data_IF_880331795483
#
_entry.id   IF_880331795483
#
_cell.length_a   1.000
_cell.length_b   1.000
_cell.length_c   1.000
_cell.angle_alpha   90.00
_cell.angle_beta   90.00
_cell.angle_gamma   90.00
#
_symmetry.space_group_name_H-M   'P 1'
#
loop_
_entity.id
_entity.type
_entity.pdbx_description
1 polymer ?
#
# COMPACT_ATOMS: atom_id res chain seq x y z
N UNK A 1 8.71 -2.13 17.32
CA UNK A 1 7.64 -2.78 17.12
C UNK A 1 7.29 -1.54 15.11
N UNK A 2 7.50 -3.20 14.57
CA UNK A 2 6.24 -2.82 12.92
C UNK A 2 5.16 -2.33 13.21
N UNK A 3 4.65 -1.07 12.39
CA UNK A 3 2.91 -0.41 12.97
C UNK A 3 2.48 -1.26 11.37
N UNK A 4 1.81 -2.03 11.28
CA UNK A 4 1.31 -2.67 10.23
C UNK A 4 -0.20 -1.73 10.00
N UNK A 5 -0.58 -1.61 8.33
CA UNK A 5 -1.83 -1.32 8.25
C UNK A 5 -2.90 -1.65 7.23
N UNK A 6 -4.12 -1.41 7.45
CA UNK A 6 -4.66 -2.68 6.74
C UNK A 6 -5.34 -1.37 5.26
N UNK A 7 -5.22 -2.14 4.69
CA UNK A 7 -6.00 -1.58 2.94
C UNK A 7 -6.40 -0.10 3.26
N UNK A 8 -7.69 -0.21 3.99
CA UNK A 8 -8.48 1.09 4.20
C UNK A 8 -7.67 2.36 5.26
N UNK A 9 -6.65 2.01 5.84
CA UNK A 9 -6.38 3.22 6.58
C UNK A 9 -4.80 3.61 5.84
N UNK A 10 -4.66 2.61 4.71
CA UNK A 10 -3.18 2.69 3.91
C UNK A 10 -4.07 3.81 2.64
N UNK A 11 -4.94 3.25 2.50
CA UNK A 11 -6.19 4.29 1.56
C UNK A 11 -6.38 5.80 2.09
N UNK A 12 -6.57 5.87 3.21
CA UNK A 12 -6.80 7.49 3.64
C UNK A 12 -5.18 7.82 4.16
N UNK A 13 -4.47 7.54 4.22
CA UNK A 13 -3.39 7.63 4.56
C UNK A 13 -2.68 8.07 3.27
N UNK A 14 -2.65 7.48 1.60
CA UNK A 14 -2.22 8.17 0.51
C UNK A 14 -3.25 8.63 -0.55
N UNK A 15 -4.95 8.91 0.04
CA UNK A 15 -5.76 9.97 -0.21
C UNK A 15 -6.35 8.70 -1.55
N UNK A 16 -6.26 7.88 -1.34
CA UNK A 16 -6.80 6.64 -2.85
C UNK A 16 -7.73 6.21 -2.34
N UNK A 17 -8.25 5.13 -3.33
CA UNK A 17 -9.45 4.42 -2.70
C UNK A 17 -8.60 2.92 -2.45
N UNK A 18 -9.48 2.17 -1.56
CA UNK A 18 -9.23 0.78 -1.26
C UNK A 18 -8.68 -0.24 -2.69
N UNK A 19 -9.71 -0.05 -3.27
CA UNK A 19 -9.34 -0.63 -4.57
C UNK A 19 -7.97 -0.47 -5.42
N UNK A 20 -8.27 0.89 -5.35
CA UNK A 20 -6.48 1.11 -5.65
C UNK A 20 -5.49 0.55 -5.06
N UNK A 21 -5.71 0.48 -3.39
CA UNK A 21 -4.48 0.22 -2.52
C UNK A 21 -4.45 -1.52 -3.23
N UNK A 22 -5.50 -2.28 -3.55
CA UNK A 22 -5.49 -3.60 -3.92
C UNK A 22 -4.46 -4.23 -5.61
N UNK A 23 -4.77 -2.80 -6.38
CA UNK A 23 -4.63 -2.88 -7.58
C UNK A 23 -2.79 -2.53 -7.64
N UNK A 24 -2.50 -1.79 -6.28
CA UNK A 24 -1.18 -1.30 -6.38
C UNK A 24 -0.56 -2.33 -5.65
N UNK A 25 -0.79 -3.18 -4.95
CA UNK A 25 -0.50 -4.58 -4.21
C UNK A 25 -0.32 -5.63 -4.65
N UNK A 26 -1.28 -5.87 -5.93
CA UNK A 26 -0.85 -6.53 -7.07
C UNK A 26 0.20 -6.35 -8.38
N UNK A 27 0.78 -5.04 -8.17
CA UNK A 27 1.95 -4.85 -8.92
C UNK A 27 2.94 -4.52 -8.61
N UNK A 28 3.14 -4.97 -7.12
CA UNK A 28 3.91 -5.60 -6.51
C UNK A 28 4.49 -4.22 -5.61
N UNK A 29 3.95 -2.70 -5.83
CA UNK A 29 3.93 -1.81 -5.09
C UNK A 29 4.94 -1.71 -3.65
N UNK A 30 4.26 -2.50 -2.87
CA UNK A 30 4.50 -2.58 -1.44
C UNK A 30 5.07 -4.12 -1.60
N UNK A 31 6.51 -4.26 -1.70
CA UNK A 31 7.03 -5.55 -1.44
C UNK A 31 7.13 -6.47 -0.32
N UNK A 32 6.86 -5.22 1.05
CA UNK A 32 6.86 -7.01 2.40
C UNK A 32 5.22 -6.74 2.31
N UNK A 33 4.39 -6.18 2.17
CA UNK A 33 2.74 -6.32 2.20
C UNK A 33 2.90 -7.73 2.26
N UNK A 34 1.37 -8.57 2.92
CA UNK A 34 1.16 -9.92 2.39
C UNK A 34 0.06 -9.61 3.18
N UNK A 35 -1.15 -11.12 2.68
CA UNK A 35 -2.34 -11.57 2.66
C UNK A 35 -2.28 -12.45 4.39
N UNK A 36 -3.37 -11.81 4.98
CA UNK A 36 -3.14 -12.36 6.57
C UNK A 36 -3.09 -14.14 6.43
N UNK A 37 -3.99 -14.17 5.33
CA UNK A 37 -4.00 -15.96 4.71
C UNK A 37 -4.61 -15.57 2.91
N UNK A 38 -3.23 -16.29 2.44
CA UNK A 38 -2.63 -16.40 1.13
C UNK A 38 -3.53 -17.21 0.11
N UNK A 39 -4.48 -18.33 1.09
CA UNK A 39 -5.12 -19.44 0.61
C UNK A 39 -6.36 -18.44 0.25
N UNK A 40 -6.87 -17.76 1.05
CA UNK A 40 -8.31 -17.07 0.73
C UNK A 40 -8.09 -16.14 -0.45
N UNK A 41 -9.21 -15.67 -1.35
CA UNK A 41 -9.19 -14.97 -2.45
C UNK A 41 -9.48 -13.27 -1.69
N UNK A 42 -10.13 -13.16 -0.29
CA UNK A 42 -11.02 -11.93 0.17
C UNK A 42 -9.90 -11.95 1.34
N UNK A 43 -8.43 -12.10 1.80
CA UNK A 43 -8.22 -12.10 2.86
C UNK A 43 -7.48 -10.69 3.24
N UNK A 44 -7.58 -10.46 4.28
CA UNK A 44 -7.20 -9.68 4.77
C UNK A 44 -5.73 -8.41 4.55
N UNK A 45 -5.53 -7.88 3.95
CA UNK A 45 -4.14 -6.89 3.66
C UNK A 45 -3.40 -6.53 4.88
N UNK A 46 -2.47 -6.53 5.16
CA UNK A 46 -1.42 -6.10 5.95
C UNK A 46 -0.36 -5.15 5.07
N UNK A 47 -0.06 -3.68 5.55
CA UNK A 47 0.85 -3.24 4.61
C UNK A 47 2.03 -2.64 6.13
N UNK A 48 3.33 -3.24 5.93
CA UNK A 48 4.39 -2.21 6.97
C UNK A 48 4.15 -0.40 6.62
N UNK A 49 4.69 0.23 7.58
CA UNK A 49 4.82 1.46 7.60
C UNK A 49 5.42 1.83 6.73
N UNK A 50 6.87 1.23 6.64
CA UNK A 50 7.66 1.62 5.65
C UNK A 50 7.66 1.66 4.18
N UNK A 51 6.66 0.48 4.16
CA UNK A 51 6.33 0.23 2.48
C UNK A 51 5.42 1.61 1.93
N UNK A 52 4.80 1.91 3.16
CA UNK A 52 3.59 3.04 2.81
C UNK A 52 4.45 4.40 2.21
N UNK A 53 4.98 4.28 3.62
CA UNK A 53 5.95 5.45 3.37
C UNK A 53 7.38 5.94 2.33
N UNK A 54 7.68 4.77 1.72
CA UNK A 54 8.32 4.89 0.59
C UNK A 54 7.20 4.90 -0.32
N UNK A 55 6.36 4.25 -0.83
CA UNK A 55 5.43 4.76 -1.94
C UNK A 55 4.61 6.03 -1.98
N UNK A 56 4.63 6.83 -0.77
CA UNK A 56 4.00 8.45 -0.41
C UNK A 56 5.61 9.09 -1.06
N UNK A 57 6.53 8.68 -0.51
CA UNK A 57 7.74 9.48 -1.45
C UNK A 57 7.66 9.51 -2.69
N UNK A 58 7.73 8.16 -3.27
CA UNK A 58 7.78 7.65 -4.91
C UNK A 58 6.54 8.71 -5.42
N UNK A 59 5.01 8.97 -4.97
CA UNK A 59 4.30 9.52 -5.02
C UNK A 59 4.67 11.12 -5.59
N UNK A 60 4.77 11.58 -3.99
CA UNK A 60 5.70 12.79 -4.48
C UNK A 60 6.61 13.27 -5.06
N UNK A 61 7.66 12.56 -5.38
CA UNK A 61 8.60 12.85 -6.66
C UNK A 61 7.82 13.00 -7.88
N UNK A 62 7.28 11.68 -8.66
CA UNK A 62 6.95 11.81 -9.39
C UNK A 62 5.65 12.56 -9.98
N UNK A 63 5.24 13.45 -8.89
CA UNK A 63 4.78 14.09 -9.05
C UNK A 63 5.55 15.64 -9.14
N UNK A 64 6.82 15.81 -9.01
CA UNK A 64 7.46 17.10 -9.52
C UNK A 64 8.17 16.91 -10.50
N UNK A 65 8.15 15.69 -11.15
CA UNK A 65 9.13 15.26 -12.49
C UNK A 65 7.57 15.48 -14.06
N UNK A 66 6.85 16.66 -14.09
CA UNK A 66 5.62 16.30 -15.04
C UNK A 66 6.25 18.25 -15.52
N UNK A 67 6.93 18.45 -16.43
CA UNK A 67 7.28 19.73 -17.23
C UNK A 67 5.86 20.17 -17.25
#
# INVERSE_FOLDING_TARGET
MQKLYSSSEVAKILGVTSKTIASLFKRGHFPNAFKVDPTRQNSPLRFPSEDVESYREKIRMNHHKSP
#
